data_IF_134826005968
#
_entry.id   IF_134826005968
#
_cell.length_a   1.000
_cell.length_b   1.000
_cell.length_c   1.000
_cell.angle_alpha   90.00
_cell.angle_beta   90.00
_cell.angle_gamma   90.00
#
_symmetry.space_group_name_H-M   'P 1'
#
loop_
_entity.id
_entity.type
_entity.pdbx_description
1 polymer ?
#
# COMPACT_ATOMS: atom_id res chain seq x y z
N UNK A 1 -10.41 9.08 12.77
CA UNK A 1 -9.31 8.17 11.81
C UNK A 1 -8.64 9.42 10.33
N UNK A 2 -8.05 9.05 9.83
CA UNK A 2 -7.90 9.40 8.36
C UNK A 2 -7.78 8.50 7.42
N UNK A 3 -8.82 8.39 6.31
CA UNK A 3 -8.45 7.32 5.33
C UNK A 3 -7.40 7.35 4.26
N UNK A 4 -7.75 6.62 4.52
CA UNK A 4 -6.21 6.12 2.73
C UNK A 4 -6.42 5.03 2.22
N UNK A 5 -6.20 5.05 0.85
CA UNK A 5 -6.37 4.42 -0.11
C UNK A 5 -5.06 3.16 -0.53
N UNK A 6 -5.20 1.83 -0.70
CA UNK A 6 -4.36 1.65 -1.09
C UNK A 6 -4.90 0.44 -2.84
N UNK A 7 -4.17 0.89 -3.83
CA UNK A 7 -4.44 0.23 -4.83
C UNK A 7 -3.83 -0.82 -5.16
N UNK A 8 -4.20 -2.11 -5.53
CA UNK A 8 -3.00 -3.28 -6.12
C UNK A 8 -3.88 -3.35 -7.36
N UNK A 9 -2.30 -3.02 -8.25
CA UNK A 9 -2.32 -3.48 -9.80
C UNK A 9 -1.59 -4.30 -10.04
N UNK A 10 -1.77 -5.24 -10.79
CA UNK A 10 -1.48 -6.12 -11.36
C UNK A 10 -1.15 -5.67 -12.66
N UNK A 11 0.58 -5.89 -13.79
CA UNK A 11 0.89 -6.23 -14.46
C UNK A 11 0.12 -7.63 -15.30
N UNK A 12 0.93 -7.35 -16.88
CA UNK A 12 0.48 -7.74 -17.87
C UNK A 12 0.90 -9.66 -17.13
N UNK A 13 1.76 -9.68 -16.90
CA UNK A 13 2.32 -11.02 -16.37
C UNK A 13 1.84 -11.52 -14.78
N UNK A 14 1.70 -10.61 -14.14
CA UNK A 14 0.85 -10.83 -13.03
C UNK A 14 -0.36 -11.10 -13.38
N UNK A 15 -0.99 -12.75 -12.88
CA UNK A 15 -1.70 -13.37 -12.95
C UNK A 15 -2.73 -12.81 -11.90
N UNK A 16 -2.58 -12.97 -10.64
CA UNK A 16 -3.13 -12.71 -9.22
C UNK A 16 -2.77 -11.44 -8.58
N UNK A 17 -4.11 -11.15 -7.85
CA UNK A 17 -4.04 -10.02 -6.93
C UNK A 17 -5.00 -10.73 -5.71
N UNK A 18 -4.80 -11.21 -4.81
CA UNK A 18 -4.77 -11.63 -3.41
C UNK A 18 -5.19 -10.67 -2.30
N UNK A 19 -6.71 -10.03 -2.26
CA UNK A 19 -7.09 -9.49 -1.23
C UNK A 19 -7.95 -10.09 -0.29
N UNK A 20 -7.08 -10.68 1.05
CA UNK A 20 -7.50 -11.24 2.35
C UNK A 20 -8.47 -10.78 3.31
N UNK A 21 -8.35 -9.73 3.50
CA UNK A 21 -9.11 -8.68 3.64
C UNK A 21 -10.55 -8.49 3.57
N UNK A 22 -11.34 -8.25 4.52
CA UNK A 22 -12.69 -7.88 4.62
C UNK A 22 -13.70 -6.67 5.00
N UNK A 23 -14.42 -6.27 4.52
CA UNK A 23 -14.45 -4.88 5.49
C UNK A 23 -15.35 -5.01 6.53
N UNK A 24 -14.67 -4.17 7.43
CA UNK A 24 -15.15 -4.31 8.73
C UNK A 24 -13.91 -5.12 9.71
N UNK A 25 -12.64 -5.51 8.67
CA UNK A 25 -11.71 -6.27 9.97
C UNK A 25 -10.62 -5.11 10.29
N UNK A 26 -10.33 -5.29 11.31
CA UNK A 26 -9.26 -4.67 12.06
C UNK A 26 -7.51 -5.39 11.73
N UNK A 27 -7.09 -4.74 10.72
CA UNK A 27 -5.73 -4.59 10.69
C UNK A 27 -4.09 -3.73 11.44
N UNK A 28 -2.94 -5.04 12.12
CA UNK A 28 -2.43 -3.65 12.73
C UNK A 28 -0.96 -3.78 11.79
N UNK A 29 0.04 -3.11 11.96
CA UNK A 29 1.05 -2.29 11.44
C UNK A 29 1.83 -3.84 11.33
N UNK A 30 2.18 -4.03 10.46
CA UNK A 30 2.93 -5.39 9.70
C UNK A 30 2.03 -6.28 9.16
N UNK A 31 1.02 -6.16 9.39
CA UNK A 31 -0.40 -7.65 8.90
C UNK A 31 -0.13 -6.99 7.26
N UNK A 32 -0.10 -8.41 7.07
CA UNK A 32 -0.37 -8.25 4.86
C UNK A 32 -1.95 -8.33 4.70
N UNK A 33 -2.42 -7.62 4.28
CA UNK A 33 -3.77 -7.09 3.77
C UNK A 33 -4.20 -8.16 2.26
N UNK A 34 -3.02 -8.05 1.69
CA UNK A 34 -3.40 -8.85 0.30
C UNK A 34 -1.85 -8.90 -0.64
N UNK A 35 -1.57 -9.39 -1.72
CA UNK A 35 -0.26 -9.79 -2.44
C UNK A 35 -0.78 -9.90 -3.88
N UNK A 36 -0.01 -9.19 -4.28
CA UNK A 36 0.34 -8.88 -6.08
C UNK A 36 1.63 -9.14 -6.46
N UNK A 37 1.46 -10.59 -7.02
CA UNK A 37 2.67 -11.32 -7.49
C UNK A 37 3.41 -10.95 -8.90
N UNK A 38 4.80 -11.02 -8.82
CA UNK A 38 5.74 -10.26 -10.72
C UNK A 38 5.04 -9.00 -11.32
N UNK A 39 6.07 -8.57 -11.16
CA UNK A 39 5.87 -7.09 -12.26
C UNK A 39 4.59 -6.19 -12.02
N UNK A 40 4.20 -6.04 -10.21
CA UNK A 40 3.28 -5.33 -10.08
C UNK A 40 3.13 -4.00 -9.56
N UNK A 41 2.43 -3.17 -9.23
CA UNK A 41 2.93 -1.82 -8.83
C UNK A 41 1.20 -1.56 -7.63
N UNK A 42 1.92 -1.04 -6.64
CA UNK A 42 0.79 -0.29 -5.69
C UNK A 42 0.68 1.25 -5.70
N UNK A 43 -0.66 1.82 -6.03
CA UNK A 43 -0.82 2.96 -5.80
C UNK A 43 -1.31 3.45 -4.15
N UNK A 44 -0.65 4.42 -3.33
CA UNK A 44 -1.02 4.75 -2.06
C UNK A 44 -1.85 6.37 -2.82
N UNK A 45 -3.13 6.75 -1.99
CA UNK A 45 -3.63 7.66 -1.67
C UNK A 45 -3.55 7.98 -0.12
N UNK A 46 -3.48 8.94 0.09
CA UNK A 46 -3.22 9.81 1.52
C UNK A 46 -4.03 11.24 1.25
N UNK A 47 -4.50 11.56 2.82
CA UNK A 47 -5.06 12.65 2.72
C UNK A 47 -4.55 13.84 2.60
N UNK A 48 -5.08 14.65 2.22
CA UNK A 48 -4.77 16.16 1.79
C UNK A 48 -3.89 17.11 3.38
N UNK A 49 -2.89 17.39 2.92
CA UNK A 49 -1.68 17.76 3.98
C UNK A 49 -1.32 17.00 4.74
N UNK A 50 -0.81 15.66 4.09
CA UNK A 50 0.07 14.16 4.66
C UNK A 50 1.28 14.90 3.95
N UNK A 51 2.58 14.79 5.37
CA UNK A 51 3.65 15.14 4.90
C UNK A 51 4.31 13.99 4.06
N UNK A 52 4.99 13.99 3.17
CA UNK A 52 5.90 12.85 1.91
C UNK A 52 6.92 12.23 2.74
N UNK A 53 7.43 11.25 2.78
CA UNK A 53 8.62 10.87 4.02
C UNK A 53 9.19 10.35 2.94
N UNK A 54 9.28 9.78 1.78
CA UNK A 54 9.92 9.17 0.84
C UNK A 54 10.28 9.76 -0.89
N UNK A 55 11.62 9.63 -1.21
CA UNK A 55 11.99 10.55 -2.56
C UNK A 55 11.36 9.63 -3.65
N UNK A 56 11.39 9.78 -4.92
CA UNK A 56 11.17 9.45 -6.13
C UNK A 56 12.14 8.79 -6.44
N UNK A 57 11.90 7.61 -6.80
CA UNK A 57 13.33 6.83 -6.97
C UNK A 57 13.86 5.76 -6.00
N UNK A 58 13.61 5.90 -5.04
CA UNK A 58 13.49 5.61 -3.58
C UNK A 58 13.18 4.11 -3.45
N UNK A 59 14.21 3.56 -3.30
CA UNK A 59 13.53 1.70 -2.97
C UNK A 59 12.76 1.51 -1.63
N UNK A 60 11.37 1.26 -2.10
CA UNK A 60 10.76 0.67 -0.85
C UNK A 60 10.69 -0.48 -0.68
N UNK A 61 10.39 -0.66 0.92
CA UNK A 61 10.52 -1.78 1.41
C UNK A 61 9.18 -2.60 2.16
N UNK A 62 8.23 -3.38 2.35
CA UNK A 62 7.02 -3.75 2.30
C UNK A 62 6.90 -3.94 4.04
N UNK A 63 6.02 -3.05 4.92
CA UNK A 63 6.21 -2.99 6.54
C UNK A 63 7.44 -2.48 6.88
N UNK A 64 8.37 -1.72 6.10
CA UNK A 64 9.38 -0.96 6.85
C UNK A 64 9.67 0.82 6.53
N UNK A 65 9.65 0.77 5.19
CA UNK A 65 9.47 1.88 4.67
C UNK A 65 8.40 3.19 4.59
N UNK A 66 8.38 3.73 5.78
CA UNK A 66 6.97 4.51 6.45
C UNK A 66 6.80 5.71 4.96
N UNK A 67 5.96 5.72 4.53
CA UNK A 67 5.43 6.69 2.96
C UNK A 67 5.24 8.41 3.58
N UNK A 68 4.73 7.99 4.72
CA UNK A 68 4.24 10.48 4.32
C UNK A 68 3.78 9.84 6.00
N UNK A 69 3.71 10.86 6.77
CA UNK A 69 2.95 11.08 8.40
C UNK A 69 1.50 11.77 7.63
N UNK A 70 0.52 11.53 8.66
CA UNK A 70 -0.83 11.68 8.09
C UNK A 70 -0.93 13.35 9.32
N UNK A 71 -1.68 13.94 8.12
CA UNK A 71 -2.61 15.24 9.33
C UNK A 71 -2.60 15.13 10.48
#
# INVERSE_FOLDING_TARGET
>A
GHDVVAVQIAGLLARRIVCDVRPGDKIAIGDTYGLVRYGSRLDTYLPAGSEILVETGQRALAGETVLARLP
#
